data_IF_533349952435
#
_entry.id   IF_533349952435
#
_cell.length_a   1.000
_cell.length_b   1.000
_cell.length_c   1.000
_cell.angle_alpha   90.00
_cell.angle_beta   90.00
_cell.angle_gamma   90.00
#
_symmetry.space_group_name_H-M   'P 1'
#
loop_
_entity.id
_entity.type
_entity.pdbx_description
1 polymer ?
#
# COMPACT_ATOMS: atom_id res chain seq x y z
N UNK A 1 15.50 -1.66 -11.42
CA UNK A 1 14.03 -2.26 -10.85
C UNK A 1 13.78 -0.90 -10.04
N UNK A 2 13.34 0.59 -10.28
CA UNK A 2 13.10 0.97 -9.39
C UNK A 2 11.53 1.78 -9.82
N UNK A 3 10.98 2.20 -10.75
CA UNK A 3 9.83 2.07 -11.32
C UNK A 3 8.89 1.37 -10.59
N UNK A 4 8.72 0.63 -10.56
CA UNK A 4 7.78 -0.26 -10.06
C UNK A 4 7.24 -0.20 -8.80
N UNK A 5 7.98 -0.38 -7.95
CA UNK A 5 8.31 0.29 -6.35
C UNK A 5 7.40 1.43 -6.16
N UNK A 6 7.98 2.29 -7.15
CA UNK A 6 6.94 3.85 -7.30
C UNK A 6 5.73 4.03 -7.95
N UNK A 7 5.56 3.46 -9.20
CA UNK A 7 4.12 2.93 -9.54
C UNK A 7 3.41 2.52 -8.65
N UNK A 8 3.63 1.30 -7.96
CA UNK A 8 2.75 0.61 -7.28
C UNK A 8 2.47 1.28 -5.58
N UNK A 9 3.78 2.23 -5.15
CA UNK A 9 3.53 3.43 -4.00
C UNK A 9 2.16 4.12 -4.54
N UNK A 10 2.03 4.86 -5.92
CA UNK A 10 1.61 5.92 -6.08
C UNK A 10 -0.06 5.39 -6.68
N UNK A 11 0.01 4.48 -6.83
CA UNK A 11 -1.30 3.65 -7.37
C UNK A 11 -2.54 3.51 -6.08
N UNK A 12 -1.44 2.47 -5.06
CA UNK A 12 -2.19 2.05 -4.07
C UNK A 12 -3.09 3.70 -3.77
N UNK A 13 -1.64 4.46 -3.06
CA UNK A 13 -2.22 5.87 -2.29
C UNK A 13 -3.42 6.50 -3.51
N UNK A 14 -3.84 7.18 -4.38
CA UNK A 14 -4.83 7.22 -5.51
C UNK A 14 -5.60 6.77 -5.42
N UNK A 15 -5.95 5.33 -5.03
CA UNK A 15 -6.82 4.36 -4.58
C UNK A 15 -6.80 4.45 -3.39
N UNK A 16 -6.58 5.79 -2.40
CA UNK A 16 -7.33 5.84 -0.71
C UNK A 16 -6.71 4.74 0.55
N UNK A 17 -5.48 3.96 -0.36
CA UNK A 17 -4.68 3.55 0.54
C UNK A 17 -3.55 4.28 1.59
N UNK A 18 -3.79 3.73 2.84
CA UNK A 18 -2.98 5.07 3.68
C UNK A 18 -1.24 4.89 3.56
N UNK A 19 -0.52 5.97 3.46
CA UNK A 19 0.92 5.90 3.20
C UNK A 19 1.62 4.91 4.05
N UNK A 20 1.22 4.96 5.40
CA UNK A 20 1.61 4.28 6.53
C UNK A 20 1.05 2.84 6.47
N UNK A 21 0.37 2.30 5.35
CA UNK A 21 0.37 0.62 5.34
C UNK A 21 1.28 0.45 3.80
N UNK A 22 1.29 1.74 3.14
CA UNK A 22 2.05 1.56 1.46
C UNK A 22 3.58 1.14 1.77
N UNK A 23 4.00 2.04 3.23
CA UNK A 23 5.16 1.83 3.57
C UNK A 23 5.57 0.44 4.30
N UNK A 24 4.42 -0.08 4.76
CA UNK A 24 4.89 -1.58 5.93
C UNK A 24 4.71 -2.77 4.39
N UNK A 25 3.80 -2.27 3.66
CA UNK A 25 3.84 -3.52 2.23
C UNK A 25 5.11 -3.47 1.85
N UNK A 26 5.90 -2.04 1.55
CA UNK A 26 7.57 -2.42 1.09
C UNK A 26 8.51 -2.50 1.90
N UNK A 27 8.10 -3.04 3.02
CA UNK A 27 9.33 -3.46 4.31
C UNK A 27 9.88 -2.48 4.90
N UNK A 28 9.31 -1.49 4.80
CA UNK A 28 9.54 0.35 5.58
C UNK A 28 9.16 0.23 6.74
N UNK A 29 9.89 0.89 7.76
CA UNK A 29 9.07 1.55 9.06
C UNK A 29 8.72 2.69 9.18
N UNK A 30 7.48 3.41 9.21
CA UNK A 30 6.86 4.55 9.13
C UNK A 30 7.50 5.47 9.96
N UNK A 31 7.32 6.85 9.51
CA UNK A 31 8.36 7.70 10.36
C UNK A 31 7.58 8.21 11.32
N UNK A 32 6.42 8.12 12.01
CA UNK A 32 5.52 8.73 12.65
C UNK A 32 5.34 7.91 13.76
N UNK A 33 5.23 8.66 15.20
CA UNK A 33 4.50 7.91 16.12
C UNK A 33 3.09 7.16 15.96
N UNK A 34 2.56 7.76 15.63
CA UNK A 34 1.18 7.31 15.42
C UNK A 34 1.68 5.67 14.84
N UNK A 35 1.87 5.78 13.87
CA UNK A 35 2.25 4.37 12.70
C UNK A 35 3.25 3.27 13.42
N UNK A 36 4.04 4.19 14.31
CA UNK A 36 4.76 2.48 15.05
C UNK A 36 4.26 1.77 16.18
N UNK A 37 3.24 2.89 16.70
CA UNK A 37 2.64 2.67 18.36
C UNK A 37 1.19 2.51 18.01
N UNK A 38 0.15 3.16 17.42
CA UNK A 38 -1.27 3.23 17.49
C UNK A 38 -1.71 2.53 16.18
N UNK A 39 -0.72 2.74 14.86
CA UNK A 39 -1.40 2.19 13.32
C UNK A 39 -1.49 0.49 13.76
N UNK A 40 -2.66 0.04 13.90
CA UNK A 40 -3.09 -1.17 13.66
C UNK A 40 -4.59 -1.43 12.92
N UNK A 41 -4.39 -1.10 11.78
CA UNK A 41 -5.34 -0.86 10.84
C UNK A 41 -5.77 -2.40 10.36
N UNK A 42 -7.23 -2.82 10.35
CA UNK A 42 -7.91 -4.20 9.74
C UNK A 42 -7.17 -4.69 8.66
N UNK A 43 -6.03 -5.90 8.60
CA UNK A 43 -4.88 -6.07 8.27
C UNK A 43 -5.71 -7.27 7.22
N UNK A 44 -6.70 -7.94 7.51
CA UNK A 44 -7.27 -8.91 6.36
C UNK A 44 -8.10 -7.90 5.67
N UNK A 45 -8.97 -6.82 6.11
CA UNK A 45 -9.75 -6.37 5.06
C UNK A 45 -8.93 -5.67 3.95
N UNK A 46 -7.74 -5.06 4.96
CA UNK A 46 -7.35 -4.13 3.62
C UNK A 46 -6.00 -4.78 2.66
N UNK A 47 -5.80 -6.24 3.08
CA UNK A 47 -5.03 -7.25 2.16
C UNK A 47 -6.01 -7.08 1.13
N UNK A 48 -7.31 -7.63 1.10
CA UNK A 48 -8.26 -8.27 0.26
C UNK A 48 -8.38 -6.88 -0.40
N UNK A 49 -8.38 -5.54 -0.23
CA UNK A 49 -8.51 -4.73 -1.16
C UNK A 49 -7.35 -4.25 -1.60
N UNK A 50 -6.00 -4.31 -1.31
CA UNK A 50 -4.81 -4.22 -1.88
C UNK A 50 -4.95 -5.00 -3.15
N UNK A 51 -5.15 -6.29 -2.58
CA UNK A 51 -5.55 -7.56 -3.54
C UNK A 51 -6.30 -6.72 -5.15
N UNK A 52 -6.83 -6.68 -4.43
CA UNK A 52 -8.32 -6.13 -6.02
C UNK A 52 -7.88 -4.65 -6.36
N UNK A 53 -7.36 -4.09 -6.20
CA UNK A 53 -6.31 -2.87 -6.51
C UNK A 53 -5.23 -3.46 -7.28
N UNK A 54 -4.33 -4.53 -7.27
CA UNK A 54 -3.13 -5.09 -8.15
C UNK A 54 -3.77 -5.32 -8.86
N UNK A 55 -4.74 -6.50 -8.94
CA UNK A 55 -5.11 -7.22 -10.00
C UNK A 55 -6.09 -6.00 -11.04
N UNK A 56 -6.62 -5.12 -10.68
CA UNK A 56 -7.40 -3.94 -11.78
C UNK A 56 -5.81 -3.29 -11.86
N UNK A 57 -4.72 -2.91 -11.57
CA UNK A 57 -3.77 -2.50 -12.23
C UNK A 57 -3.06 -3.42 -13.17
N UNK A 58 -2.66 -4.59 -13.38
CA UNK A 58 -2.53 -5.58 -13.68
C UNK A 58 -3.43 -5.19 -15.19
N UNK A 59 -4.99 -5.63 -15.21
CA UNK A 59 -5.57 -5.27 -16.27
C UNK A 59 -5.33 -4.17 -16.93
N UNK A 60 -4.32 -3.19 -16.51
CA UNK A 60 -4.40 -1.33 -17.22
C UNK A 60 -2.88 -1.84 -17.95
N UNK A 61 -2.59 -2.63 -17.48
CA UNK A 61 -0.62 -2.50 -18.08
C UNK A 61 -1.08 -4.10 -19.28
N UNK A 62 -1.58 -4.64 -19.10
CA UNK A 62 -2.14 -5.75 -20.11
C UNK A 62 -2.68 -4.95 -21.16
#
# INVERSE_FOLDING_TARGET
>A
MGYCRKIFSTYLRMNGIESELIDLLQGRIPKTVFARHYFRPDFDKNTERVRNLVEALMTQIV
#
